data_IF_905559341872
#
_entry.id   IF_905559341872
#
_cell.length_a   1.000
_cell.length_b   1.000
_cell.length_c   1.000
_cell.angle_alpha   90.00
_cell.angle_beta   90.00
_cell.angle_gamma   90.00
#
_symmetry.space_group_name_H-M   'P 1'
#
loop_
_entity.id
_entity.type
_entity.pdbx_description
1 polymer ?
#
# COMPACT_ATOMS: atom_id res chain seq x y z
N UNK A 1 10.84 -6.42 16.55
CA UNK A 1 9.65 -5.75 16.32
C UNK A 1 9.64 -6.24 14.94
N UNK A 2 8.39 -6.68 14.40
CA UNK A 2 8.46 -6.14 12.83
C UNK A 2 6.64 -6.06 12.84
N UNK A 3 7.08 -4.77 11.59
CA UNK A 3 5.30 -4.45 11.29
C UNK A 3 5.69 -4.62 9.92
N UNK A 4 4.26 -5.55 8.94
CA UNK A 4 3.81 -5.85 8.02
C UNK A 4 3.39 -4.25 7.60
N UNK A 5 3.95 -3.57 6.20
CA UNK A 5 3.25 -2.76 5.68
C UNK A 5 2.33 -2.53 4.63
N UNK A 6 1.88 -3.71 4.31
CA UNK A 6 1.10 -3.59 3.34
C UNK A 6 0.49 -4.91 3.54
N UNK A 7 -1.20 -5.42 4.03
CA UNK A 7 -1.61 -6.46 4.02
C UNK A 7 -3.11 -6.01 4.20
N UNK A 8 -4.28 -6.94 3.15
CA UNK A 8 -5.16 -6.70 3.00
C UNK A 8 -6.37 -7.42 3.72
N UNK A 9 -7.47 -6.97 4.40
CA UNK A 9 -8.76 -7.86 5.22
C UNK A 9 -9.95 -7.09 4.41
N UNK A 10 -10.99 -7.71 4.18
CA UNK A 10 -12.26 -7.38 3.80
C UNK A 10 -13.27 -8.25 5.07
N UNK A 11 -14.64 -7.27 4.71
CA UNK A 11 -15.51 -7.93 5.90
C UNK A 11 -15.89 -9.27 5.24
N UNK A 12 -16.43 -10.13 6.32
CA UNK A 12 -16.93 -11.46 5.84
C UNK A 12 -18.18 -11.31 5.02
N UNK A 13 -18.84 -9.98 4.61
CA UNK A 13 -19.92 -10.16 3.91
C UNK A 13 -19.88 -9.79 2.62
N UNK A 14 -18.30 -9.31 2.12
CA UNK A 14 -17.90 -9.24 1.12
C UNK A 14 -17.26 -10.68 0.03
N UNK A 15 -16.38 -11.33 1.43
CA UNK A 15 -16.05 -12.65 0.76
C UNK A 15 -17.41 -13.44 0.63
N UNK A 16 -18.57 -13.58 1.83
CA UNK A 16 -19.65 -14.21 1.63
C UNK A 16 -20.87 -14.12 0.06
N UNK A 17 -20.18 -12.63 -0.49
CA UNK A 17 -20.70 -12.45 -1.82
C UNK A 17 -20.00 -11.39 -2.74
N UNK A 18 -19.09 -12.35 -2.83
CA UNK A 18 -17.88 -11.93 -3.70
C UNK A 18 -18.32 -11.14 -5.36
N UNK A 19 -19.64 -12.47 -5.48
CA UNK A 19 -20.56 -11.99 -7.28
C UNK A 19 -20.92 -10.48 -6.91
N UNK A 20 -21.52 -10.49 -6.14
CA UNK A 20 -22.48 -9.01 -5.76
C UNK A 20 -20.83 -8.04 -5.99
N UNK A 21 -19.98 -7.89 -5.18
CA UNK A 21 -19.00 -6.89 -4.99
C UNK A 21 -18.76 -6.90 -5.92
N UNK A 22 -18.09 -7.91 -6.85
CA UNK A 22 -17.60 -7.21 -8.59
C UNK A 22 -18.34 -6.95 -9.40
N UNK A 23 -20.08 -6.83 -9.50
CA UNK A 23 -20.89 -6.09 -9.77
C UNK A 23 -20.74 -4.59 -9.44
N UNK A 24 -20.79 -4.34 -8.56
CA UNK A 24 -20.67 -3.47 -7.82
C UNK A 24 -19.51 -1.92 -8.12
N UNK A 25 -18.48 -2.76 -8.15
CA UNK A 25 -16.87 -2.57 -8.33
C UNK A 25 -15.99 -3.05 -9.24
N UNK A 26 -15.46 -2.23 -10.16
CA UNK A 26 -14.80 -2.80 -11.59
C UNK A 26 -13.75 -3.29 -10.79
N UNK A 27 -13.07 -2.35 -10.24
CA UNK A 27 -11.28 -2.40 -9.96
C UNK A 27 -11.67 -4.36 -9.10
N UNK A 28 -12.77 -3.87 -8.21
CA UNK A 28 -12.61 -5.35 -7.20
C UNK A 28 -12.98 -6.57 -8.61
N UNK A 29 -13.80 -6.46 -9.60
CA UNK A 29 -13.82 -7.60 -10.22
C UNK A 29 -12.63 -7.86 -11.51
N UNK A 30 -11.85 -6.95 -11.25
CA UNK A 30 -10.33 -6.96 -11.96
C UNK A 30 -9.36 -7.76 -11.42
N UNK A 31 -9.76 -7.87 -10.06
CA UNK A 31 -8.65 -7.94 -9.14
C UNK A 31 -8.86 -9.51 -8.10
N UNK A 32 -10.12 -9.59 -8.38
CA UNK A 32 -10.48 -11.43 -7.68
C UNK A 32 -11.03 -12.14 -8.46
N UNK A 33 -10.81 -13.13 -8.57
CA UNK A 33 -11.64 -14.65 -9.10
C UNK A 33 -11.88 -15.59 -7.98
N UNK A 34 -12.31 -16.34 -8.51
CA UNK A 34 -12.61 -17.65 -7.87
C UNK A 34 -11.85 -18.31 -7.05
N UNK A 35 -10.72 -17.99 -7.24
CA UNK A 35 -9.14 -18.55 -6.11
C UNK A 35 -8.79 -17.88 -5.73
N UNK A 36 -9.34 -16.38 -5.68
CA UNK A 36 -8.49 -15.37 -4.80
C UNK A 36 -8.68 -15.95 -3.86
N UNK A 37 -7.60 -15.46 -2.17
CA UNK A 37 -8.23 -15.45 -0.84
C UNK A 37 -8.18 -14.02 -0.44
N UNK A 38 -9.68 -14.51 -0.05
CA UNK A 38 -10.22 -13.06 0.87
C UNK A 38 -10.22 -13.52 2.48
N UNK A 39 -9.53 -12.34 3.32
CA UNK A 39 -9.03 -12.99 4.85
C UNK A 39 -9.77 -11.93 5.73
N UNK A 40 -10.29 -12.29 6.76
CA UNK A 40 -11.22 -11.04 7.39
C UNK A 40 -9.67 -10.89 8.62
N UNK A 41 -9.97 -9.84 9.98
CA UNK A 41 -9.61 -9.57 10.81
C UNK A 41 -8.93 -10.76 11.80
N UNK A 42 -9.51 -11.41 11.92
CA UNK A 42 -9.38 -12.54 12.48
C UNK A 42 -8.15 -13.40 12.29
N UNK A 43 -8.71 -13.71 10.74
CA UNK A 43 -7.63 -14.64 10.18
C UNK A 43 -5.96 -13.78 9.81
N UNK A 44 -6.04 -12.40 10.22
CA UNK A 44 -4.89 -11.87 10.22
C UNK A 44 -4.39 -11.54 11.08
N UNK A 45 -5.12 -11.64 11.96
CA UNK A 45 -4.51 -12.03 13.56
C UNK A 45 -4.00 -13.27 14.28
N UNK A 46 -4.61 -14.34 13.46
CA UNK A 46 -3.69 -15.50 13.56
C UNK A 46 -2.72 -15.86 13.04
N UNK A 47 -2.55 -14.84 11.55
CA UNK A 47 -1.46 -14.78 10.59
C UNK A 47 -0.46 -14.25 11.19
N UNK A 48 -0.96 -13.10 11.65
CA UNK A 48 0.45 -12.24 12.36
C UNK A 48 1.20 -13.11 13.76
N UNK A 49 0.35 -13.92 14.54
CA UNK A 49 0.53 -14.87 15.64
C UNK A 49 1.42 -15.71 14.98
N UNK A 50 1.26 -16.30 14.24
CA UNK A 50 1.92 -17.51 13.87
C UNK A 50 3.21 -17.21 13.22
N UNK A 51 3.52 -16.05 12.69
CA UNK A 51 4.74 -15.60 12.12
C UNK A 51 5.20 -14.33 12.65
N UNK A 52 4.97 -14.32 14.12
CA UNK A 52 5.54 -13.41 14.68
C UNK A 52 5.58 -11.53 14.02
N UNK A 53 4.54 -11.43 13.71
CA UNK A 53 4.34 -10.27 13.15
C UNK A 53 3.68 -9.30 14.44
N UNK A 54 4.05 -7.97 14.80
CA UNK A 54 3.93 -7.21 15.74
C UNK A 54 2.50 -6.60 15.45
N UNK A 55 2.80 -5.71 14.17
CA UNK A 55 1.31 -5.02 14.02
C UNK A 55 1.69 -5.21 12.10
N UNK A 56 0.18 -5.28 11.50
CA UNK A 56 0.22 -4.90 10.14
C UNK A 56 -0.26 -3.92 9.54
N UNK A 57 0.00 -2.79 8.46
CA UNK A 57 -0.70 -1.74 7.94
C UNK A 57 -1.62 -2.33 6.80
N UNK A 58 -2.67 -1.94 7.38
CA UNK A 58 -4.35 -2.78 6.03
C UNK A 58 -5.07 -1.43 5.58
N UNK A 59 -4.88 -1.85 4.20
CA UNK A 59 -4.99 -0.76 3.33
C UNK A 59 -6.50 -1.32 2.75
N UNK A 60 -7.21 -0.65 2.33
CA UNK A 60 -8.02 -1.05 1.14
C UNK A 60 -7.85 -1.21 0.21
N UNK A 61 -8.34 -1.25 -1.35
CA UNK A 61 -8.09 -1.21 -2.60
C UNK A 61 -8.24 -0.24 -3.48
N UNK A 62 -7.97 0.38 -4.33
CA UNK A 62 -8.27 1.24 -5.46
C UNK A 62 -9.86 1.53 -5.91
N UNK A 63 -10.78 1.32 -5.00
CA UNK A 63 -12.01 1.36 -5.45
C UNK A 63 -12.57 2.21 -6.26
N UNK A 64 -13.62 2.52 -6.81
CA UNK A 64 -14.74 2.74 -7.77
C UNK A 64 -15.72 3.16 -7.51
N UNK A 65 -16.44 2.71 -6.09
CA UNK A 65 -17.59 2.55 -5.85
C UNK A 65 -17.34 3.36 -4.38
N UNK A 66 -17.94 4.91 -3.87
CA UNK A 66 -18.05 5.41 -2.35
C UNK A 66 -18.27 4.10 -1.81
N UNK A 67 -19.22 3.96 -1.45
CA UNK A 67 -20.43 2.96 -0.73
C UNK A 67 -19.30 1.89 -0.66
N UNK A 68 -18.81 1.17 -1.33
CA UNK A 68 -17.54 -0.28 -1.09
C UNK A 68 -16.37 0.28 -0.16
N UNK A 69 -15.82 1.63 -0.73
CA UNK A 69 -14.67 2.03 -0.13
C UNK A 69 -15.56 2.59 1.24
N UNK A 70 -16.03 3.32 1.67
CA UNK A 70 -16.54 3.37 3.31
C UNK A 70 -16.67 2.22 3.76
N UNK A 71 -17.50 1.51 3.44
CA UNK A 71 -17.73 -0.19 4.19
C UNK A 71 -16.71 -0.54 4.82
N UNK A 72 -15.45 -0.65 3.65
CA UNK A 72 -14.46 -0.97 4.15
C UNK A 72 -13.69 -0.28 4.92
N UNK A 73 -13.32 0.82 4.96
CA UNK A 73 -12.58 1.81 5.93
C UNK A 73 -13.42 1.74 6.91
N UNK A 74 -14.70 1.86 6.98
CA UNK A 74 -15.19 1.46 8.49
C UNK A 74 -14.87 -0.22 8.97
N UNK A 75 -15.09 -0.74 8.58
CA UNK A 75 -14.41 -2.20 8.35
C UNK A 75 -12.88 -2.42 9.22
N UNK A 76 -11.87 -1.24 8.28
CA UNK A 76 -10.89 -1.70 8.82
C UNK A 76 -10.32 -1.16 10.05
N UNK A 77 -10.50 0.06 9.68
CA UNK A 77 -11.34 0.83 11.43
C UNK A 77 -11.45 0.19 12.24
N UNK A 78 -12.70 -0.15 12.66
CA UNK A 78 -13.57 -1.40 13.85
C UNK A 78 -12.13 -2.30 13.84
N UNK A 79 -11.62 -3.01 12.89
CA UNK A 79 -10.93 -4.04 13.30
C UNK A 79 -9.49 -3.77 13.88
N UNK A 80 -8.92 -2.45 13.77
CA UNK A 80 -7.27 -1.63 14.72
C UNK A 80 -8.57 -1.53 15.76
N UNK A 81 -9.88 -1.17 16.40
CA UNK A 81 -9.95 -0.82 17.61
C UNK A 81 -9.87 -2.27 17.68
N UNK A 82 -10.34 -2.99 17.30
CA UNK A 82 -11.06 -4.84 18.08
C UNK A 82 -9.55 -5.15 18.42
N UNK A 83 -8.69 -5.23 17.72
CA UNK A 83 -7.59 -5.70 18.42
C UNK A 83 -6.14 -5.19 18.70
N UNK A 84 -6.59 -3.87 19.69
CA UNK A 84 -5.75 -3.22 20.42
C UNK A 84 -4.84 -2.36 19.61
N UNK A 85 -4.83 -2.18 18.78
CA UNK A 85 -3.80 -1.36 17.63
C UNK A 85 -2.75 -2.18 17.14
N UNK A 86 -2.90 -3.55 16.94
CA UNK A 86 -2.18 -4.51 16.39
C UNK A 86 -2.58 -4.14 15.03
N UNK A 87 -3.79 -3.48 14.25
CA UNK A 87 -3.96 -3.37 12.99
C UNK A 87 -3.56 -2.00 13.19
N UNK A 88 -3.03 -1.41 11.97
CA UNK A 88 -2.98 -0.06 11.97
C UNK A 88 -3.59 0.23 10.53
N UNK A 89 -4.77 1.28 10.60
CA UNK A 89 -6.08 1.23 9.64
C UNK A 89 -5.41 2.38 8.61
N UNK A 90 -5.38 1.86 7.20
CA UNK A 90 -4.99 3.06 6.41
C UNK A 90 -6.44 3.08 5.58
N UNK A 91 -6.95 4.50 5.07
CA UNK A 91 -8.53 4.38 4.39
C UNK A 91 -8.14 4.77 2.64
N UNK A 92 -8.80 3.74 1.84
CA UNK A 92 -8.50 3.90 0.50
C UNK A 92 -10.03 4.34 0.04
N UNK A 93 -10.21 4.72 -0.95
CA UNK A 93 -11.01 5.99 -1.56
C UNK A 93 -11.08 5.91 -3.28
N UNK A 94 -12.37 5.75 -3.32
CA UNK A 94 -12.51 6.19 -4.67
C UNK A 94 -12.36 7.75 -5.35
N UNK A 95 -11.23 7.87 -5.65
CA UNK A 95 -10.35 9.28 -5.81
C UNK A 95 -11.38 10.60 -6.89
N UNK A 96 -12.43 9.62 -7.39
CA UNK A 96 -13.16 10.38 -8.58
C UNK A 96 -14.36 10.96 -8.16
N UNK A 97 -14.77 10.01 -6.88
CA UNK A 97 -16.36 10.97 -6.24
C UNK A 97 -16.10 12.35 -5.95
N UNK A 98 -17.38 13.07 -5.42
CA UNK A 98 -17.61 14.04 -4.87
C UNK A 98 -17.54 13.73 -3.74
N UNK A 99 -17.07 12.66 -3.22
CA UNK A 99 -17.44 12.46 -1.72
C UNK A 99 -16.13 11.93 -0.89
N UNK A 100 -14.89 11.94 -1.91
CA UNK A 100 -13.75 11.27 -1.54
C UNK A 100 -13.44 12.18 -0.49
N UNK A 101 -13.81 13.58 -0.25
CA UNK A 101 -12.84 14.61 0.58
C UNK A 101 -13.56 14.17 2.34
N UNK A 102 -14.95 14.26 1.68
CA UNK A 102 -15.98 13.81 3.10
C UNK A 102 -15.14 12.46 4.06
N UNK A 103 -15.63 11.48 3.14
CA UNK A 103 -14.50 10.12 3.30
C UNK A 103 -13.38 9.84 4.07
N UNK A 104 -12.71 10.93 3.40
CA UNK A 104 -10.63 11.04 3.85
C UNK A 104 -11.26 12.18 5.10
N UNK A 105 -11.92 12.73 5.64
CA UNK A 105 -11.79 13.84 6.59
C UNK A 105 -12.20 12.80 7.86
N UNK A 106 -13.28 11.81 7.39
CA UNK A 106 -13.96 11.06 8.52
C UNK A 106 -12.83 10.37 9.05
N UNK A 107 -12.20 9.20 8.15
CA UNK A 107 -11.21 8.73 8.49
C UNK A 107 -9.74 9.14 9.04
N UNK A 108 -9.55 10.43 8.61
CA UNK A 108 -8.52 11.48 9.58
C UNK A 108 -9.06 11.44 10.81
N UNK A 109 -10.37 11.80 11.04
CA UNK A 109 -11.20 11.89 12.21
C UNK A 109 -10.75 10.82 13.28
N UNK A 110 -11.07 9.52 13.04
CA UNK A 110 -11.20 8.82 13.29
C UNK A 110 -9.47 8.04 13.70
N UNK A 111 -8.21 8.38 13.02
CA UNK A 111 -7.08 8.54 13.31
C UNK A 111 -6.02 6.90 12.44
N UNK A 112 -6.91 7.24 11.23
CA UNK A 112 -6.07 6.31 10.38
C UNK A 112 -4.43 7.32 10.24
N UNK A 113 -3.72 5.74 9.61
CA UNK A 113 -2.40 6.28 9.64
C UNK A 113 -1.70 6.62 7.90
N UNK A 114 -2.97 6.97 7.25
CA UNK A 114 -2.29 6.99 5.57
C UNK A 114 -3.47 6.13 4.60
N UNK A 115 -3.13 6.99 3.77
CA UNK A 115 -4.33 6.89 2.65
C UNK A 115 -3.75 5.33 1.50
N UNK A 116 -4.42 4.79 1.22
CA UNK A 116 -4.62 3.46 0.42
C UNK A 116 -4.82 1.93 0.59
N UNK A 117 -4.40 0.87 0.17
CA UNK A 117 -3.61 1.48 -1.91
C UNK A 117 -4.33 1.68 -2.63
N UNK A 118 -3.81 2.63 -3.62
CA UNK A 118 -4.63 3.62 -4.17
C UNK A 118 -4.27 2.86 -5.88
N UNK A 119 -5.14 2.47 -6.78
CA UNK A 119 -4.33 2.10 -7.98
C UNK A 119 -5.14 2.94 -8.88
N UNK A 120 -4.38 4.22 -9.17
CA UNK A 120 -4.19 4.98 -9.74
C UNK A 120 -3.49 4.71 -11.15
N UNK A 121 -4.24 5.46 -12.56
CA UNK A 121 -3.44 5.86 -13.66
C UNK A 121 -3.15 7.19 -13.58
N UNK A 122 -2.10 7.85 -12.99
CA UNK A 122 -1.28 8.65 -13.19
C UNK A 122 -1.07 9.26 -14.46
N UNK A 123 -1.71 10.24 -15.29
CA UNK A 123 -1.33 11.22 -16.29
C UNK A 123 -2.49 12.49 -15.78
N UNK A 124 -1.87 13.34 -17.72
CA UNK A 124 -2.48 14.88 -17.24
C UNK A 124 -3.78 15.05 -16.83
N UNK A 125 -4.61 14.04 -17.21
CA UNK A 125 -6.02 14.20 -16.83
C UNK A 125 -6.34 14.31 -15.53
N UNK A 126 -5.75 12.96 -14.73
CA UNK A 126 -5.81 13.16 -13.40
C UNK A 126 -4.71 13.95 -12.31
N UNK A 127 -3.61 14.38 -12.74
CA UNK A 127 -2.84 15.75 -12.42
C UNK A 127 -4.03 16.92 -12.33
N UNK A 128 -5.00 16.96 -13.31
CA UNK A 128 -5.60 17.98 -13.14
C UNK A 128 -7.24 17.81 -12.36
N UNK A 129 -7.33 17.12 -12.21
CA UNK A 129 -8.28 16.48 -11.07
C UNK A 129 -8.75 16.64 -9.90
N UNK A 130 -9.91 17.70 -9.95
CA UNK A 130 -9.96 18.68 -8.31
C UNK A 130 -10.16 17.82 -7.46
N UNK A 131 -11.04 16.57 -7.41
CA UNK A 131 -11.03 15.81 -6.37
C UNK A 131 -9.92 15.11 -5.33
N UNK A 132 -8.64 14.13 -6.80
CA UNK A 132 -7.57 14.05 -6.56
C UNK A 132 -6.27 15.22 -5.88
N UNK A 133 -6.69 16.58 -6.21
CA UNK A 133 -6.02 17.29 -5.61
C UNK A 133 -6.51 17.53 -4.50
N UNK A 134 -7.41 17.84 -3.77
CA UNK A 134 -8.03 18.10 -2.76
C UNK A 134 -7.86 16.83 -1.89
N UNK A 135 -7.13 15.34 -1.99
CA UNK A 135 -6.85 14.42 -1.48
C UNK A 135 -5.60 14.58 -1.14
N UNK A 136 -4.62 14.82 -2.06
CA UNK A 136 -3.43 15.55 -2.05
C UNK A 136 -2.86 16.34 -0.99
N UNK A 137 -3.52 17.63 -1.41
CA UNK A 137 -3.83 18.51 -0.11
C UNK A 137 -3.98 18.30 1.18
N UNK A 138 -5.03 17.96 1.19
CA UNK A 138 -5.44 17.26 2.75
C UNK A 138 -4.67 16.11 3.33
N UNK A 139 -3.76 15.56 2.50
CA UNK A 139 -3.40 14.44 2.92
C UNK A 139 -1.46 15.14 3.35
N UNK A 140 -1.02 15.71 2.56
CA UNK A 140 -0.01 16.91 2.48
C UNK A 140 -0.42 18.04 4.33
N UNK A 141 -1.65 18.28 4.54
CA UNK A 141 -1.69 19.29 5.38
C UNK A 141 -1.97 18.26 6.54
N UNK A 142 -2.21 17.09 6.49
CA UNK A 142 -2.07 15.99 7.95
C UNK A 142 -0.95 15.35 8.33
N UNK A 143 -0.30 15.56 6.97
CA UNK A 143 1.40 14.85 7.08
C UNK A 143 1.40 13.28 6.82
N UNK A 144 -0.16 12.51 6.14
CA UNK A 144 0.17 11.17 6.22
C UNK A 144 0.41 10.82 4.76
N UNK A 145 1.09 9.56 4.66
CA UNK A 145 1.16 8.78 3.64
C UNK A 145 0.30 8.42 2.34
N UNK A 146 0.63 8.00 1.68
CA UNK A 146 -0.22 7.53 0.16
C UNK A 146 0.39 6.92 -0.31
N UNK A 147 -0.01 6.03 -0.31
CA UNK A 147 0.43 4.32 -0.59
C UNK A 147 -0.27 4.31 -2.00
N UNK A 148 0.54 4.20 -3.38
CA UNK A 148 -0.03 3.62 -4.42
C UNK A 148 0.60 2.63 -5.01
N UNK A 149 -0.09 1.72 -5.70
CA UNK A 149 0.32 0.98 -6.34
C UNK A 149 1.26 1.02 -7.54
N UNK A 150 2.44 0.39 -7.16
CA UNK A 150 3.59 0.54 -8.40
C UNK A 150 3.18 -1.11 -9.17
N UNK A 151 3.96 -0.58 -10.69
CA UNK A 151 3.89 -1.77 -11.62
C UNK A 151 5.12 -2.14 -12.45
N UNK A 152 5.28 -2.89 -12.44
CA UNK A 152 6.77 -3.13 -13.28
C UNK A 152 6.27 -3.29 -14.73
N UNK A 153 6.80 -2.16 -15.51
CA UNK A 153 6.57 -2.14 -17.03
C UNK A 153 6.80 -3.18 -17.84
N UNK A 154 7.44 -4.78 -17.34
CA UNK A 154 7.65 -5.51 -18.29
C UNK A 154 7.63 -6.66 -17.25
N UNK A 155 7.72 -7.95 -18.27
CA UNK A 155 7.92 -9.55 -17.51
C UNK A 155 5.84 -9.84 -18.09
N UNK A 156 5.46 -10.75 -17.23
CA UNK A 156 4.14 -11.06 -17.09
C UNK A 156 3.13 -10.36 -17.04
N UNK A 157 1.54 -10.53 -17.36
CA UNK A 157 0.45 -10.61 -17.26
C UNK A 157 -0.01 -11.10 -16.03
N UNK A 158 -0.54 -10.15 -14.86
CA UNK A 158 -1.25 -10.63 -13.74
C UNK A 158 -2.58 -9.59 -13.81
N UNK A 159 -3.70 -10.60 -12.89
CA UNK A 159 -4.88 -9.40 -12.61
C UNK A 159 -4.38 -8.03 -11.61
N UNK A 160 -5.18 -7.26 -11.66
CA UNK A 160 -4.58 -5.72 -10.68
C UNK A 160 -3.51 -4.80 -11.48
N UNK A 161 -2.07 -5.64 -12.40
CA UNK A 161 -1.00 -5.16 -12.31
C UNK A 161 -1.15 -3.78 -12.54
N UNK A 162 -2.12 -3.06 -12.82
CA UNK A 162 -2.22 -1.76 -13.64
C UNK A 162 -1.11 -2.00 -14.69
N UNK A 163 -0.87 -0.13 -14.09
CA UNK A 163 -0.15 0.92 -15.78
C UNK A 163 0.52 2.02 -15.15
N UNK A 164 0.76 1.94 -13.29
CA UNK A 164 1.32 3.14 -12.98
C UNK A 164 3.15 2.47 -13.13
N UNK A 165 3.52 2.84 -13.71
CA UNK A 165 4.93 2.15 -14.05
C UNK A 165 6.38 3.39 -13.55
N UNK A 166 7.04 3.02 -13.40
CA UNK A 166 8.20 4.27 -12.61
C UNK A 166 8.41 5.79 -13.25
N UNK A 167 7.90 5.82 -14.59
CA UNK A 167 7.66 7.34 -15.14
C UNK A 167 6.74 7.98 -14.82
N UNK A 168 5.86 7.30 -14.48
CA UNK A 168 4.09 8.03 -14.07
C UNK A 168 4.52 7.91 -12.17
N UNK A 169 5.00 7.05 -11.50
CA UNK A 169 5.07 7.93 -10.11
C UNK A 169 5.90 8.57 -9.93
N UNK A 170 7.31 8.63 -11.19
CA UNK A 170 7.99 9.35 -10.46
C UNK A 170 7.39 10.72 -10.91
N UNK A 171 6.66 10.92 -12.39
CA UNK A 171 5.80 11.83 -12.40
C UNK A 171 5.25 13.17 -11.24
N UNK A 172 4.26 11.78 -10.68
CA UNK A 172 3.56 12.39 -9.57
C UNK A 172 4.18 12.79 -8.60
N UNK A 173 5.51 12.15 -8.10
CA UNK A 173 6.02 12.87 -7.04
C UNK A 173 6.84 13.98 -7.49
N UNK A 174 7.10 14.53 -8.35
CA UNK A 174 7.37 15.83 -9.10
C UNK A 174 6.34 16.75 -9.33
N UNK A 175 5.58 16.52 -9.47
CA UNK A 175 4.54 17.32 -8.88
C UNK A 175 3.26 17.70 -7.81
N UNK A 176 3.78 16.55 -7.14
CA UNK A 176 3.50 16.69 -5.76
C UNK A 176 4.85 16.86 -4.37
N UNK A 177 5.25 17.54 -4.69
CA UNK A 177 6.51 17.22 -3.48
C UNK A 177 6.35 17.29 -1.87
N UNK A 178 5.32 18.03 -1.67
CA UNK A 178 5.21 18.08 -0.35
C UNK A 178 4.13 16.83 0.16
N UNK A 179 3.88 15.93 -0.52
CA UNK A 179 3.41 14.92 -0.06
C UNK A 179 4.01 13.49 0.32
N UNK A 180 3.98 12.60 0.99
CA UNK A 180 4.86 11.73 1.11
C UNK A 180 3.98 10.56 0.57
N UNK A 181 4.55 9.91 0.02
CA UNK A 181 4.12 8.72 -0.27
C UNK A 181 5.03 7.35 -0.41
N UNK A 182 4.19 6.29 -0.65
CA UNK A 182 4.74 4.88 -0.41
C UNK A 182 4.34 4.24 -1.76
N UNK A 183 5.38 3.52 -2.11
CA UNK A 183 4.86 2.90 -3.48
C UNK A 183 5.57 1.02 -3.05
N UNK A 184 4.12 0.35 -3.92
CA UNK A 184 4.01 -1.01 -3.43
C UNK A 184 5.05 -1.40 -4.44
N UNK A 185 5.53 -2.56 -4.48
CA UNK A 185 6.38 -3.37 -5.39
C UNK A 185 7.65 -2.80 -5.83
N UNK A 186 8.28 -2.63 -4.85
CA UNK A 186 9.29 -1.55 -5.22
C UNK A 186 9.24 -0.52 -5.90
N UNK A 187 7.97 0.29 -5.79
CA UNK A 187 7.54 0.84 -6.81
C UNK A 187 7.70 0.66 -8.31
N UNK A 188 7.50 -0.57 -8.75
CA UNK A 188 7.86 -1.34 -9.58
C UNK A 188 8.54 -0.80 -10.74
N UNK A 189 9.91 -0.64 -9.84
CA UNK A 189 11.24 -0.82 -9.78
C UNK A 189 11.52 0.66 -10.47
N UNK A 190 11.12 1.40 -9.96
CA UNK A 190 11.27 3.68 -9.77
C UNK A 190 12.48 3.70 -9.02
N UNK A 191 12.79 2.36 -7.56
CA UNK A 191 13.57 2.31 -6.66
C UNK A 191 14.93 1.92 -6.95
N UNK A 192 15.02 1.30 -8.32
CA UNK A 192 16.91 1.50 -9.10
C UNK A 192 16.97 2.82 -9.96
N UNK A 193 15.95 4.02 -9.94
CA UNK A 193 16.72 4.93 -10.67
C UNK A 193 17.07 5.85 -9.68
N UNK A 194 16.35 5.93 -8.29
CA UNK A 194 17.70 6.66 -7.43
C UNK A 194 18.96 6.72 -7.30
N UNK A 195 19.84 6.21 -8.00
CA UNK A 195 21.14 6.35 -8.18
C UNK A 195 21.34 7.61 -9.53
N UNK A 196 20.25 8.15 -9.94
CA UNK A 196 20.22 9.42 -10.64
C UNK A 196 20.57 10.11 -9.78
N UNK A 197 21.14 11.04 -9.36
CA UNK A 197 20.94 12.49 -8.29
C UNK A 197 19.80 13.20 -8.86
N UNK A 198 19.00 13.53 -9.98
CA UNK A 198 18.00 14.40 -9.88
C UNK A 198 16.50 13.46 -9.58
N UNK A 199 16.80 12.29 -9.79
CA UNK A 199 15.59 11.07 -9.42
C UNK A 199 15.42 10.93 -7.81
N UNK A 200 16.91 10.76 -7.22
CA UNK A 200 16.99 11.09 -5.51
C UNK A 200 16.81 12.61 -4.59
N UNK A 201 16.94 13.50 -5.38
CA UNK A 201 16.46 14.53 -5.11
C UNK A 201 14.73 14.66 -5.20
N UNK A 202 14.34 14.19 -6.29
CA UNK A 202 12.93 14.49 -6.22
C UNK A 202 11.73 13.52 -5.70
N UNK A 203 12.52 12.12 -5.32
CA UNK A 203 11.93 11.10 -4.43
C UNK A 203 12.26 10.95 -2.98
N UNK A 204 12.81 12.40 -2.74
CA UNK A 204 13.15 12.55 -0.93
C UNK A 204 12.17 11.92 0.01
N UNK A 205 11.00 12.04 -0.03
CA UNK A 205 9.72 12.27 0.55
C UNK A 205 9.25 10.70 -0.06
N UNK A 206 9.82 9.61 -0.42
CA UNK A 206 9.19 8.25 -1.26
C UNK A 206 9.53 7.30 -0.49
N UNK A 207 8.91 6.36 0.13
CA UNK A 207 9.10 4.93 0.55
C UNK A 207 9.17 3.81 -0.30
N UNK A 208 9.56 2.47 0.07
CA UNK A 208 9.05 1.63 -1.19
C UNK A 208 9.15 0.40 -0.11
N UNK A 209 7.60 -0.52 -0.31
CA UNK A 209 7.51 -1.20 0.20
C UNK A 209 7.79 -2.58 -0.70
N UNK A 210 7.72 -3.93 0.01
CA UNK A 210 8.22 -4.87 -0.49
C UNK A 210 7.29 -6.06 -1.21
N UNK A 211 5.94 -5.63 -0.87
CA UNK A 211 4.67 -6.94 -0.99
C UNK A 211 4.61 -7.07 -2.33
N UNK A 212 4.34 -8.13 -2.32
CA UNK A 212 3.89 -9.08 -3.65
C UNK A 212 5.73 -9.69 -4.41
N UNK A 213 6.45 -9.36 -3.21
CA UNK A 213 8.50 -9.51 -4.14
C UNK A 213 8.68 -10.94 -4.94
N UNK A 214 7.89 -12.03 -3.46
CA UNK A 214 8.28 -13.28 -3.89
C UNK A 214 7.78 -13.51 -5.42
N UNK A 215 6.77 -12.59 -5.83
CA UNK A 215 5.55 -12.91 -7.32
C UNK A 215 6.82 -12.25 -8.55
N UNK A 216 7.37 -11.44 -8.20
CA UNK A 216 7.87 -10.05 -8.69
C UNK A 216 9.37 -9.99 -9.08
N UNK A 217 10.33 -10.57 -7.98
CA UNK A 217 11.80 -10.31 -8.05
C UNK A 217 12.15 -11.57 -7.33
N UNK A 218 13.54 -11.52 -7.66
CA UNK A 218 14.15 -12.50 -6.58
C UNK A 218 14.70 -11.79 -5.59
N UNK A 219 15.14 -12.68 -4.57
CA UNK A 219 15.78 -11.86 -2.60
C UNK A 219 16.66 -11.37 -2.53
N UNK A 220 17.22 -10.86 -3.87
CA UNK A 220 18.49 -10.34 -3.64
C UNK A 220 18.25 -8.55 -3.98
N UNK A 221 16.87 -8.42 -4.61
CA UNK A 221 16.20 -7.18 -4.98
C UNK A 221 16.30 -6.28 -3.53
N UNK A 222 16.61 -6.69 -2.02
CA UNK A 222 16.17 -5.83 -1.20
C UNK A 222 17.70 -5.11 -0.87
N UNK A 223 18.78 -5.91 -1.41
CA UNK A 223 20.53 -5.29 -1.18
C UNK A 223 20.59 -4.77 -2.70
N UNK A 224 19.65 -4.76 -3.52
CA UNK A 224 19.80 -3.70 -4.57
C UNK A 224 18.93 -2.49 -4.39
N UNK A 225 17.83 -2.64 -3.64
CA UNK A 225 17.13 -1.28 -3.66
C UNK A 225 17.84 -0.65 -2.45
N UNK A 226 18.70 -1.15 -1.53
CA UNK A 226 19.13 -0.38 -0.34
C UNK A 226 20.62 0.09 -0.82
N UNK A 227 21.34 -0.16 -2.11
CA UNK A 227 22.39 0.02 -2.61
C UNK A 227 22.15 1.19 -3.67
N UNK A 228 20.48 1.24 -4.23
CA UNK A 228 20.07 2.41 -5.24
C UNK A 228 19.41 3.43 -4.93
N UNK A 229 18.95 3.19 -3.46
CA UNK A 229 18.51 4.38 -3.35
C UNK A 229 18.65 4.66 -1.61
N UNK A 230 18.13 4.10 -0.53
CA UNK A 230 18.72 4.23 0.72
C UNK A 230 18.12 2.95 1.47
N UNK A 231 18.68 2.28 2.47
CA UNK A 231 17.79 1.47 3.63
C UNK A 231 16.88 2.00 4.27
N UNK A 232 17.02 3.50 4.57
CA UNK A 232 15.96 4.31 5.07
C UNK A 232 14.45 4.69 4.24
N UNK A 233 14.84 4.04 3.19
CA UNK A 233 13.48 3.88 2.24
C UNK A 233 12.44 2.28 2.20
N UNK A 234 13.25 1.64 2.52
CA UNK A 234 12.49 0.49 2.31
C UNK A 234 11.57 0.00 3.47
N UNK A 235 10.78 -0.55 3.04
CA UNK A 235 9.27 -1.10 3.81
C UNK A 235 9.11 -2.71 3.65
N UNK A 236 9.32 -3.70 4.96
CA UNK A 236 8.56 -4.94 4.81
C UNK A 236 7.28 -4.86 4.60
N UNK A 237 6.79 -5.37 3.45
CA UNK A 237 5.39 -5.85 3.23
C UNK A 237 5.04 -7.18 2.54
N UNK A 238 4.01 -8.03 3.07
CA UNK A 238 3.45 -8.85 2.45
C UNK A 238 2.56 -9.28 1.41
N UNK A 239 1.86 -8.40 1.42
CA UNK A 239 0.89 -8.21 0.53
C UNK A 239 -0.77 -9.30 0.81
N UNK A 240 -0.52 -9.50 2.25
CA UNK A 240 -1.49 -10.88 2.88
C UNK A 240 -2.90 -10.29 2.56
N UNK A 241 -3.40 -11.32 1.66
CA UNK A 241 -3.41 -12.84 2.02
C UNK A 241 -2.92 -13.67 0.73
N UNK A 242 -2.39 -12.64 -0.09
CA UNK A 242 -1.98 -13.15 -1.23
C UNK A 242 -0.87 -13.81 -1.59
N UNK A 243 0.22 -13.27 -0.82
CA UNK A 243 1.32 -14.16 -0.30
C UNK A 243 1.94 -14.49 1.34
N UNK A 244 1.72 -16.26 0.94
CA UNK A 244 2.24 -16.40 2.73
C UNK A 244 3.24 -15.97 3.42
N UNK A 245 3.71 -15.54 4.67
CA UNK A 245 3.77 -14.51 4.82
C UNK A 245 5.42 -14.98 5.69
N UNK A 246 5.12 -16.33 5.60
CA UNK A 246 7.01 -17.12 6.13
C UNK A 246 7.46 -17.37 4.83
N UNK A 247 7.15 -17.09 3.56
CA UNK A 247 7.82 -16.70 2.44
C UNK A 247 8.55 -15.83 2.23
N UNK A 248 7.40 -14.60 2.39
CA UNK A 248 8.18 -13.21 2.93
C UNK A 248 9.22 -13.27 3.88
N UNK A 249 8.86 -13.10 4.53
CA UNK A 249 9.91 -13.26 5.51
C UNK A 249 11.41 -14.29 5.35
N UNK A 250 11.58 -15.53 4.61
CA UNK A 250 12.36 -16.06 4.41
C UNK A 250 13.53 -15.63 2.93
N UNK A 251 12.66 -14.39 2.40
CA UNK A 251 13.35 -13.63 1.43
C UNK A 251 14.54 -12.76 2.01
N UNK A 252 14.36 -12.84 3.71
CA UNK A 252 14.80 -11.52 4.13
C UNK A 252 15.90 -12.21 4.97
N UNK A 253 16.45 -13.71 4.72
CA UNK A 253 17.45 -14.24 6.06
C UNK A 253 18.28 -13.75 5.93
N UNK A 254 19.05 -13.32 4.88
CA UNK A 254 20.46 -13.18 4.19
C UNK A 254 20.74 -11.81 4.41
N UNK A 255 19.34 -11.08 5.28
CA UNK A 255 20.15 -9.83 5.53
C UNK A 255 20.86 -9.40 7.00
N UNK A 256 21.90 -8.43 7.48
CA UNK A 256 21.78 -8.52 8.49
C UNK A 256 21.16 -7.69 9.28
N UNK A 257 21.45 -7.98 10.68
CA UNK A 257 20.57 -6.94 12.19
C UNK A 257 20.16 -5.80 11.83
N UNK A 258 20.93 -4.75 11.47
CA UNK A 258 20.61 -3.15 11.19
C UNK A 258 19.58 -2.94 9.68
N UNK A 259 19.94 -4.23 9.05
CA UNK A 259 19.19 -4.21 7.91
C UNK A 259 17.76 -4.65 7.98
N UNK A 260 17.92 -5.62 9.28
CA UNK A 260 16.57 -6.11 9.34
C UNK A 260 15.59 -5.10 10.12
N UNK A 261 16.20 -4.40 11.14
CA UNK A 261 15.90 -3.38 12.00
C UNK A 261 15.06 -1.96 11.41
N UNK A 262 15.95 -1.75 10.18
CA UNK A 262 15.20 -0.86 9.96
C UNK A 262 14.13 -0.89 8.73
N UNK A 263 14.38 -2.09 8.17
CA UNK A 263 13.23 -2.73 7.34
C UNK A 263 12.18 -3.42 7.60
N UNK A 264 11.94 -3.86 8.70
CA UNK A 264 11.23 -4.71 9.74
C UNK A 264 10.30 -3.18 10.35
N UNK A 265 10.29 -2.45 10.78
CA UNK A 265 10.24 -1.40 11.98
C UNK A 265 10.86 0.00 11.70
N UNK A 266 11.91 0.68 11.43
CA UNK A 266 12.11 1.91 11.82
C UNK A 266 11.29 2.62 10.70
N UNK A 267 11.52 2.45 9.61
CA UNK A 267 11.38 2.53 8.05
C UNK A 267 9.94 2.89 8.18
N UNK A 268 8.80 2.34 8.45
CA UNK A 268 7.31 1.85 8.44
C UNK A 268 7.02 2.69 9.51
N UNK A 269 7.45 2.78 10.80
CA UNK A 269 7.77 4.23 11.98
C UNK A 269 7.75 5.45 11.61
N UNK A 270 8.71 5.75 10.77
CA UNK A 270 9.01 7.17 10.05
C UNK A 270 8.22 7.53 8.69
N UNK A 271 7.64 5.93 7.80
CA UNK A 271 6.86 6.49 6.72
C UNK A 271 5.20 6.58 7.37
N UNK A 272 4.47 6.08 8.38
CA UNK A 272 3.64 6.25 9.35
C UNK A 272 2.72 6.96 10.31
N UNK A 273 4.19 7.40 10.57
CA UNK A 273 4.13 7.70 12.21
C UNK A 273 3.29 7.36 13.39
N UNK A 274 4.00 6.32 13.42
CA UNK A 274 3.94 4.92 14.08
C UNK A 274 3.79 4.96 15.73
#
# INVERSE_FOLDING_TARGET
>A
MIIDSLTHILPREVSANIEKFKKIDKLFDCLFDEKSTISNSDDLIENMKNNNIDKSIVGGFGWKDHGLASLVNDYIYESGNKHKSKIIPLCSLDIYSKFSEEELLKCISRGVKGIGELHIDYDNKLEKNSNFKNILAIASENNIPILVHGSEPVGHLYRGKGINDPKKLYNLVKNNPSNKFVFSHFGGGLVFYEQMPEVKKTLINVFYDSSAQPFLYNKNVYRNAINCSSINKILFATDYPLINTKRCLSETDYLDNEEKSQIFSHNSISAYDL
#
